data_IF_806356212869
#
_entry.id   IF_806356212869
#
_cell.length_a   1.000
_cell.length_b   1.000
_cell.length_c   1.000
_cell.angle_alpha   90.00
_cell.angle_beta   90.00
_cell.angle_gamma   90.00
#
_symmetry.space_group_name_H-M   'P 1'
#
loop_
_entity.id
_entity.type
_entity.pdbx_description
1 polymer ?
#
# COMPACT_ATOMS: atom_id res chain seq x y z
N UNK A 1 -19.72 -54.15 -7.37
CA UNK A 1 -18.56 -53.43 -7.80
C UNK A 1 -19.38 -51.97 -7.89
N UNK A 2 -19.14 -51.07 -7.34
CA UNK A 2 -18.88 -49.90 -7.34
C UNK A 2 -17.44 -48.92 -7.37
N UNK A 3 -17.25 -47.88 -8.50
CA UNK A 3 -15.84 -46.90 -7.85
C UNK A 3 -16.55 -45.91 -7.15
N UNK A 4 -15.26 -46.04 -6.03
CA UNK A 4 -15.15 -44.68 -5.44
C UNK A 4 -14.64 -43.72 -5.78
N UNK A 5 -15.52 -42.58 -5.76
CA UNK A 5 -15.58 -41.37 -5.80
C UNK A 5 -14.08 -40.67 -5.11
N UNK A 6 -12.90 -40.38 -5.46
CA UNK A 6 -12.09 -39.60 -4.88
C UNK A 6 -12.79 -38.13 -5.15
N UNK A 7 -13.16 -37.97 -3.57
CA UNK A 7 -13.48 -36.45 -3.61
C UNK A 7 -11.57 -35.61 -4.09
N UNK A 8 -11.52 -34.56 -4.50
CA UNK A 8 -10.35 -33.40 -4.79
C UNK A 8 -11.19 -32.56 -4.03
N UNK A 9 -10.01 -32.62 -2.97
CA UNK A 9 -10.32 -31.81 -2.12
C UNK A 9 -9.10 -30.60 -2.70
N UNK A 10 -10.14 -29.52 -2.73
CA UNK A 10 -9.90 -28.20 -3.69
C UNK A 10 -9.83 -27.47 -2.51
N UNK A 11 -8.93 -27.36 -1.34
CA UNK A 11 -8.43 -26.09 -0.41
C UNK A 11 -8.35 -24.76 -1.06
N UNK A 12 -9.31 -24.32 -0.89
CA UNK A 12 -9.00 -22.96 -1.28
C UNK A 12 -8.49 -22.31 -0.07
N UNK A 13 -7.44 -22.27 0.08
CA UNK A 13 -6.89 -21.34 0.61
C UNK A 13 -7.97 -19.79 0.62
N UNK A 14 -8.17 -19.67 2.16
CA UNK A 14 -9.30 -18.63 2.14
C UNK A 14 -8.04 -17.51 1.89
N UNK A 15 -8.00 -16.65 0.88
CA UNK A 15 -7.31 -15.39 0.82
C UNK A 15 -8.32 -14.22 1.73
N UNK A 16 -7.59 -13.86 2.84
CA UNK A 16 -8.92 -12.81 3.91
C UNK A 16 -8.99 -11.56 2.86
N UNK A 17 -10.14 -11.49 2.80
CA UNK A 17 -11.43 -10.97 1.78
C UNK A 17 -11.16 -9.53 2.43
N UNK A 18 -11.13 -8.17 1.60
CA UNK A 18 -11.27 -6.67 2.46
C UNK A 18 -12.59 -6.64 3.24
N UNK A 19 -12.57 -6.38 4.37
CA UNK A 19 -14.03 -6.60 4.91
C UNK A 19 -14.33 -4.73 5.24
N UNK A 20 -13.07 -3.75 5.51
CA UNK A 20 -13.68 -2.53 6.32
C UNK A 20 -12.44 -1.57 5.26
N UNK A 21 -12.91 -0.72 4.50
CA UNK A 21 -12.00 0.01 3.33
C UNK A 21 -12.11 1.89 3.95
N UNK A 22 -11.03 2.38 4.26
CA UNK A 22 -11.32 3.52 5.19
C UNK A 22 -10.34 4.66 3.59
N UNK A 23 -11.26 5.49 2.97
CA UNK A 23 -10.84 6.20 2.43
C UNK A 23 -10.35 7.90 2.60
N UNK A 24 -9.16 8.34 2.95
CA UNK A 24 -8.97 9.69 3.72
C UNK A 24 -8.92 10.65 2.21
N UNK A 25 -9.59 11.81 2.63
CA UNK A 25 -9.37 12.58 1.64
C UNK A 25 -9.72 14.41 2.32
N UNK A 26 -9.12 15.42 1.28
CA UNK A 26 -9.19 16.03 1.44
C UNK A 26 -9.60 17.14 0.27
N UNK A 27 -10.71 16.41 -0.40
CA UNK A 27 -11.73 16.73 -1.99
C UNK A 27 -10.82 17.62 -2.86
N UNK A 28 -9.37 17.42 -2.76
CA UNK A 28 -8.26 17.71 -3.48
C UNK A 28 -8.70 16.34 -4.95
N UNK A 29 -8.04 17.17 -5.79
CA UNK A 29 -7.76 16.13 -7.19
C UNK A 29 -7.43 14.65 -7.14
N UNK A 30 -6.07 14.74 -6.05
CA UNK A 30 -5.32 13.43 -5.89
C UNK A 30 -6.52 12.69 -4.75
N UNK A 31 -6.69 13.44 -3.84
CA UNK A 31 -7.63 13.08 -3.19
C UNK A 31 -8.60 12.19 -3.23
N UNK A 32 -9.62 13.19 -4.33
CA UNK A 32 -10.43 12.47 -5.25
C UNK A 32 -10.24 11.09 -5.84
N UNK A 33 -8.86 11.24 -6.50
CA UNK A 33 -8.46 10.11 -7.12
C UNK A 33 -8.21 8.45 -6.28
N UNK A 34 -7.62 8.58 -4.96
CA UNK A 34 -8.09 7.48 -3.89
C UNK A 34 -9.18 7.59 -3.43
N UNK A 35 -9.77 8.31 -3.13
CA UNK A 35 -11.58 7.99 -3.18
C UNK A 35 -12.13 6.91 -4.22
N UNK A 36 -12.02 7.35 -5.61
CA UNK A 36 -12.21 6.30 -6.69
C UNK A 36 -11.67 5.26 -6.74
N UNK A 37 -10.15 5.09 -6.54
CA UNK A 37 -9.77 3.90 -6.24
C UNK A 37 -10.49 2.92 -5.36
N UNK A 38 -10.06 3.64 -3.95
CA UNK A 38 -11.24 2.95 -2.72
C UNK A 38 -12.66 2.47 -3.14
N UNK A 39 -13.18 3.13 -3.88
CA UNK A 39 -14.59 2.63 -4.28
C UNK A 39 -14.54 1.27 -5.47
N UNK A 40 -13.58 1.25 -6.29
CA UNK A 40 -13.05 0.14 -7.20
C UNK A 40 -12.66 -1.25 -6.42
N UNK A 41 -12.09 -0.79 -5.33
CA UNK A 41 -11.61 -2.17 -4.37
C UNK A 41 -13.02 -2.49 -3.29
N UNK A 42 -13.40 -1.68 -2.80
CA UNK A 42 -14.61 -1.93 -2.28
C UNK A 42 -15.67 -3.06 -3.13
N UNK A 43 -15.78 -2.56 -4.39
CA UNK A 43 -16.68 -2.85 -5.61
C UNK A 43 -16.14 -4.61 -5.79
N UNK A 44 -15.13 -4.63 -5.50
CA UNK A 44 -14.36 -6.00 -5.82
C UNK A 44 -14.04 -7.08 -4.71
N UNK A 45 -13.95 -6.66 -3.79
CA UNK A 45 -14.41 -7.19 -2.13
C UNK A 45 -15.29 -6.82 -1.41
N UNK A 46 -16.54 -6.26 -1.81
CA UNK A 46 -17.78 -6.34 -1.31
C UNK A 46 -17.83 -5.96 -0.03
N UNK A 47 -16.56 -4.57 0.34
CA UNK A 47 -16.78 -4.32 1.82
C UNK A 47 -16.74 -2.92 1.50
N UNK A 48 -17.84 -2.30 3.01
CA UNK A 48 -18.04 -1.06 3.07
C UNK A 48 -16.68 0.00 2.76
N UNK A 49 -17.53 1.50 2.04
CA UNK A 49 -16.05 2.11 2.09
C UNK A 49 -16.83 3.60 2.96
N UNK A 50 -15.75 3.71 3.93
CA UNK A 50 -15.53 5.31 4.99
C UNK A 50 -14.91 5.84 4.12
N UNK A 51 -15.44 7.39 3.04
CA UNK A 51 -14.80 8.22 3.24
C UNK A 51 -14.84 9.39 4.59
N UNK A 52 -13.57 10.03 5.30
CA UNK A 52 -13.06 10.59 6.27
C UNK A 52 -12.21 12.17 5.79
N UNK A 53 -12.78 13.15 6.29
CA UNK A 53 -12.55 14.51 5.85
C UNK A 53 -11.75 14.93 7.49
N UNK A 54 -11.11 15.31 7.72
CA UNK A 54 -10.35 15.69 9.03
C UNK A 54 -10.41 17.45 8.93
N UNK A 55 -11.21 18.47 9.27
CA UNK A 55 -10.93 19.67 9.24
C UNK A 55 -10.22 19.91 10.71
N UNK A 56 -8.69 20.24 10.53
CA UNK A 56 -8.08 21.07 11.18
C UNK A 56 -8.03 21.90 11.88
N UNK A 57 -8.21 21.87 13.43
CA UNK A 57 -8.81 22.75 14.20
C UNK A 57 -7.53 24.45 14.05
N UNK A 58 -6.42 24.28 13.37
CA UNK A 58 -6.01 25.20 12.77
C UNK A 58 -6.70 26.69 11.66
N UNK A 59 -7.27 25.51 11.19
CA UNK A 59 -8.45 26.29 9.66
C UNK A 59 -9.10 27.19 10.68
N UNK A 60 -9.47 26.45 11.73
CA UNK A 60 -11.05 27.27 11.96
C UNK A 60 -10.53 28.08 12.80
N UNK A 61 -9.00 28.60 13.77
CA UNK A 61 -8.82 28.89 14.80
C UNK A 61 -8.26 30.89 13.68
N UNK A 62 -7.40 30.11 12.08
CA UNK A 62 -6.98 30.95 11.36
C UNK A 62 -8.05 31.87 10.87
N UNK A 63 -9.31 31.32 10.36
CA UNK A 63 -10.56 31.56 10.34
C UNK A 63 -10.79 32.96 11.11
N UNK A 64 -11.34 32.23 12.02
CA UNK A 64 -11.34 33.15 13.64
C UNK A 64 -11.02 34.37 13.56
N UNK A 65 -9.19 34.35 13.64
CA UNK A 65 -8.33 35.10 13.60
C UNK A 65 -8.70 36.46 12.45
N UNK A 66 -8.77 36.05 10.88
CA UNK A 66 -8.50 36.93 10.03
C UNK A 66 -9.91 37.89 9.92
N UNK A 67 -11.20 37.10 10.29
CA UNK A 67 -12.36 37.83 10.10
C UNK A 67 -12.95 38.09 10.84
N UNK A 68 -13.13 37.65 11.97
CA UNK A 68 -13.72 38.22 13.14
C UNK A 68 -15.03 37.72 13.31
N UNK A 69 -15.25 36.84 12.40
CA UNK A 69 -16.71 36.00 12.68
C UNK A 69 -16.83 34.75 13.27
N UNK A 70 -17.90 34.87 14.53
CA UNK A 70 -18.03 33.92 15.16
C UNK A 70 -18.32 32.89 14.93
N UNK A 71 -18.15 31.88 15.64
CA UNK A 71 -19.44 30.56 15.36
C UNK A 71 -20.10 30.30 14.09
N UNK A 72 -21.22 30.99 14.13
CA UNK A 72 -21.79 31.09 12.89
C UNK A 72 -21.96 30.32 11.40
N UNK A 73 -20.18 31.33 10.82
CA UNK A 73 -19.47 31.10 9.56
C UNK A 73 -18.98 29.52 10.05
N UNK A 74 -18.20 29.36 10.94
CA UNK A 74 -17.53 27.95 11.49
C UNK A 74 -18.58 26.79 11.15
N UNK A 75 -19.99 27.26 11.88
CA UNK A 75 -20.91 26.14 11.70
C UNK A 75 -21.75 25.51 9.96
N UNK A 76 -21.60 27.03 9.28
CA UNK A 76 -21.66 26.88 7.97
C UNK A 76 -20.56 26.33 7.11
N UNK A 77 -19.26 26.30 7.27
CA UNK A 77 -18.19 25.68 6.87
C UNK A 77 -18.35 24.23 7.05
N UNK A 78 -18.31 23.81 8.44
CA UNK A 78 -18.55 22.38 8.83
C UNK A 78 -19.86 21.84 7.59
N UNK A 79 -20.58 22.71 7.46
CA UNK A 79 -22.03 22.17 7.00
C UNK A 79 -22.15 21.72 5.44
N UNK A 80 -21.32 23.23 4.97
CA UNK A 80 -20.76 22.93 3.46
C UNK A 80 -20.46 21.64 3.32
N UNK A 81 -18.95 21.30 4.14
CA UNK A 81 -18.18 20.95 3.63
C UNK A 81 -18.56 18.70 4.23
N UNK A 82 -19.51 18.85 5.11
CA UNK A 82 -20.35 17.48 5.32
C UNK A 82 -20.89 17.46 4.03
N UNK A 83 -21.65 18.22 3.65
CA UNK A 83 -22.51 18.42 2.56
C UNK A 83 -21.60 17.95 1.26
N UNK A 84 -20.80 18.14 1.11
CA UNK A 84 -19.77 18.17 0.15
C UNK A 84 -19.47 16.72 -0.13
N UNK A 85 -19.08 15.88 1.29
CA UNK A 85 -17.85 15.11 1.19
C UNK A 85 -19.49 13.68 1.20
N UNK A 86 -20.95 14.01 1.72
CA UNK A 86 -21.59 13.13 1.57
C UNK A 86 -21.90 12.89 0.01
N UNK A 87 -22.33 14.23 -0.45
CA UNK A 87 -22.38 14.26 -1.99
C UNK A 87 -21.32 13.29 -2.37
N UNK A 88 -20.12 13.12 -2.29
CA UNK A 88 -18.94 12.32 -2.62
C UNK A 88 -19.26 10.86 -2.54
N UNK A 89 -19.53 10.59 -1.11
CA UNK A 89 -19.76 9.07 -0.94
C UNK A 89 -20.87 8.50 -1.67
N UNK A 90 -22.08 9.12 -1.85
CA UNK A 90 -23.17 9.15 -2.90
C UNK A 90 -22.81 9.38 -4.13
N UNK A 91 -22.53 9.44 -4.44
CA UNK A 91 -21.50 9.70 -6.28
C UNK A 91 -20.88 8.35 -5.90
N UNK A 92 -20.00 7.87 -5.17
CA UNK A 92 -19.23 6.54 -5.40
C UNK A 92 -19.85 5.32 -5.50
N UNK A 93 -20.85 5.23 -4.30
CA UNK A 93 -22.16 4.83 -4.01
C UNK A 93 -22.70 3.88 -5.09
N UNK A 94 -23.11 5.34 -6.22
CA UNK A 94 -24.11 5.21 -7.20
C UNK A 94 -23.39 4.61 -8.37
N UNK A 95 -21.94 5.26 -8.48
CA UNK A 95 -21.11 4.95 -9.84
C UNK A 95 -20.52 2.94 -9.69
N UNK A 96 -20.24 3.09 -8.47
CA UNK A 96 -19.98 1.46 -8.25
C UNK A 96 -20.28 0.48 -7.66
N UNK A 97 -21.89 0.72 -7.62
CA UNK A 97 -22.78 0.01 -6.69
C UNK A 97 -21.97 -0.52 -5.63
N UNK A 98 -21.62 0.24 -3.92
CA UNK A 98 -20.95 -0.43 -3.30
C UNK A 98 -21.76 0.46 -2.26
N UNK A 99 -21.76 0.01 -0.95
CA UNK A 99 -21.99 0.77 0.45
C UNK A 99 -20.79 1.88 0.73
N UNK A 100 -21.14 2.91 0.45
CA UNK A 100 -20.47 4.08 0.98
C UNK A 100 -21.11 5.38 2.39
N UNK A 101 -19.89 5.41 3.26
CA UNK A 101 -20.57 6.47 3.89
C UNK A 101 -19.40 7.53 4.65
N UNK A 102 -20.04 8.77 4.78
CA UNK A 102 -18.83 9.77 4.93
C UNK A 102 -19.16 10.49 6.52
N UNK A 103 -17.70 10.60 6.99
CA UNK A 103 -17.64 10.93 8.34
C UNK A 103 -16.75 12.49 8.16
N UNK A 104 -17.43 13.32 8.72
CA UNK A 104 -16.55 14.65 9.05
C UNK A 104 -16.23 14.68 10.32
N UNK A 105 -14.49 14.86 10.37
CA UNK A 105 -13.89 14.83 12.02
C UNK A 105 -12.99 16.11 12.13
N UNK A 106 -13.09 16.35 13.65
CA UNK A 106 -12.26 17.71 13.84
C UNK A 106 -10.75 17.42 14.49
N UNK A 107 -10.07 17.69 14.32
CA UNK A 107 -9.02 17.60 14.89
C UNK A 107 -7.20 17.10 14.62
N UNK A 108 -6.53 16.55 14.81
CA UNK A 108 -4.81 16.34 14.06
C UNK A 108 -5.45 15.19 13.09
N UNK A 109 -4.86 15.76 12.02
CA UNK A 109 -5.60 14.56 10.27
C UNK A 109 -5.28 13.40 10.63
N UNK A 110 -3.96 13.26 11.06
CA UNK A 110 -3.15 11.50 11.21
C UNK A 110 -3.88 11.20 12.39
N UNK A 111 -4.50 11.81 13.49
CA UNK A 111 -4.85 10.96 14.88
C UNK A 111 -6.34 10.76 14.24
N UNK A 112 -7.24 11.85 14.34
CA UNK A 112 -8.37 11.49 13.45
C UNK A 112 -8.54 10.40 12.63
N UNK A 113 -7.66 10.30 11.55
CA UNK A 113 -7.95 8.64 10.42
C UNK A 113 -7.62 7.71 10.98
N UNK A 114 -6.27 7.91 11.92
CA UNK A 114 -5.87 6.49 12.50
C UNK A 114 -6.64 5.97 13.44
N UNK A 115 -7.59 7.05 14.14
CA UNK A 115 -8.43 6.56 15.63
C UNK A 115 -9.59 6.03 14.81
N UNK A 116 -10.35 6.36 13.70
CA UNK A 116 -11.39 6.36 13.10
C UNK A 116 -11.18 4.83 12.12
N UNK A 117 -10.02 4.67 11.54
CA UNK A 117 -9.94 3.06 11.00
C UNK A 117 -9.43 2.45 11.95
N UNK A 118 -9.20 2.51 13.43
CA UNK A 118 -8.83 1.35 14.77
C UNK A 118 -10.11 0.83 14.82
N UNK A 119 -11.44 2.54 14.92
CA UNK A 119 -12.78 2.24 15.64
C UNK A 119 -13.66 1.78 14.33
N UNK A 120 -13.49 1.43 13.08
CA UNK A 120 -14.14 0.46 12.33
C UNK A 120 -13.92 -0.21 11.65
N UNK A 121 -12.30 -1.22 12.48
CA UNK A 121 -11.44 -2.33 12.27
C UNK A 121 -11.07 -2.34 10.76
N UNK A 122 -10.65 -1.60 10.34
CA UNK A 122 -10.36 -1.26 8.79
C UNK A 122 -9.12 -1.42 8.50
N UNK A 123 -9.20 -2.43 7.33
CA UNK A 123 -8.49 -3.73 6.35
C UNK A 123 -6.93 -2.67 5.69
N UNK A 124 -8.14 -1.59 5.19
CA UNK A 124 -7.46 -1.22 4.17
C UNK A 124 -7.78 0.46 4.67
N UNK A 125 -6.32 1.61 4.67
CA UNK A 125 -6.43 3.39 4.60
C UNK A 125 -5.67 3.25 3.06
N UNK A 126 -6.83 4.55 2.61
CA UNK A 126 -6.60 4.90 1.08
C UNK A 126 -6.76 5.84 0.77
N UNK A 127 -5.18 6.51 0.89
CA UNK A 127 -5.05 7.82 0.36
C UNK A 127 -4.65 8.69 -0.64
N UNK A 128 -4.36 9.89 -1.01
CA UNK A 128 -3.49 10.26 -2.16
C UNK A 128 -1.87 10.82 -1.85
N UNK A 129 -1.39 10.46 -3.11
CA UNK A 129 0.19 10.38 -2.34
C UNK A 129 0.25 12.36 -1.87
N UNK A 130 -0.93 13.01 -2.83
CA UNK A 130 -0.49 14.83 -2.22
C UNK A 130 -1.56 15.04 -1.90
N UNK A 131 -1.74 16.40 -1.19
CA UNK A 131 -3.09 17.05 -0.71
C UNK A 131 -3.29 18.72 -1.82
N UNK A 132 -3.73 19.25 -1.07
CA UNK A 132 -4.23 20.70 -1.80
C UNK A 132 -3.26 21.48 -2.09
N UNK A 133 -2.12 21.33 -1.30
CA UNK A 133 -0.81 22.17 -1.21
C UNK A 133 0.45 22.07 -1.92
N UNK A 134 0.30 20.98 -2.58
CA UNK A 134 1.48 20.42 -3.33
C UNK A 134 2.23 20.73 -4.53
N UNK A 135 3.28 21.35 -4.60
CA UNK A 135 3.93 22.23 -6.32
C UNK A 135 4.48 20.98 -6.63
N UNK A 136 4.71 20.24 -5.87
CA UNK A 136 6.30 19.26 -6.37
C UNK A 136 5.89 17.73 -6.87
N UNK A 137 6.50 17.49 -7.57
CA UNK A 137 5.56 16.43 -8.81
C UNK A 137 6.49 15.20 -7.72
N UNK A 138 7.35 15.04 -7.15
CA UNK A 138 7.64 13.73 -7.06
C UNK A 138 8.00 13.58 -5.23
N UNK A 139 7.65 14.48 -4.60
CA UNK A 139 7.52 14.23 -3.22
C UNK A 139 6.36 13.40 -2.27
N UNK A 140 6.05 13.26 -1.53
CA UNK A 140 5.01 12.38 -0.51
C UNK A 140 4.54 13.62 0.10
N UNK A 141 3.39 13.60 0.22
CA UNK A 141 2.44 14.64 1.11
C UNK A 141 2.63 14.63 2.70
N UNK A 142 3.17 15.72 3.31
CA UNK A 142 3.60 15.30 4.99
C UNK A 142 1.85 14.78 5.52
N UNK A 143 1.04 15.03 5.17
CA UNK A 143 -0.06 14.56 5.99
C UNK A 143 -0.22 12.59 5.50
N UNK A 144 0.51 12.21 4.68
CA UNK A 144 0.34 11.26 4.02
C UNK A 144 1.77 10.47 5.01
N UNK A 145 2.75 11.18 4.68
CA UNK A 145 3.99 10.36 5.62
C UNK A 145 3.73 10.24 7.09
N UNK A 146 2.72 11.30 7.76
CA UNK A 146 3.03 11.12 8.95
C UNK A 146 1.63 10.27 9.60
N UNK A 147 0.66 9.76 8.38
CA UNK A 147 -0.53 8.95 8.56
C UNK A 147 0.52 7.36 8.58
N UNK A 148 1.38 7.63 7.72
CA UNK A 148 2.22 5.99 7.58
C UNK A 148 3.26 5.84 8.36
N UNK A 149 3.73 6.87 9.15
CA UNK A 149 4.44 6.51 10.37
C UNK A 149 3.63 6.17 11.43
N UNK A 150 2.16 6.85 12.05
CA UNK A 150 1.70 6.67 12.65
C UNK A 150 0.55 5.00 12.78
N UNK A 151 -0.03 5.02 11.47
CA UNK A 151 -0.83 3.71 11.29
C UNK A 151 -0.50 2.41 11.86
N UNK A 152 -1.15 1.54 12.15
CA UNK A 152 -0.74 -0.08 12.18
C UNK A 152 -1.50 -0.36 11.53
N UNK A 153 -2.13 0.22 10.43
CA UNK A 153 -3.30 -0.32 9.33
C UNK A 153 -2.77 -0.52 7.85
N UNK A 154 -2.30 -1.58 7.00
CA UNK A 154 -2.09 -1.22 5.87
C UNK A 154 -2.81 0.14 4.99
N UNK A 155 -2.05 0.57 4.29
CA UNK A 155 -2.31 2.10 3.85
C UNK A 155 -1.60 1.82 2.15
N UNK A 156 -2.62 2.09 1.55
CA UNK A 156 -2.48 2.13 0.00
C UNK A 156 -2.41 4.05 -0.49
N UNK A 157 -1.10 4.24 -0.91
CA UNK A 157 -1.28 5.42 -1.39
C UNK A 157 -1.01 5.50 -2.71
N UNK A 158 -2.42 5.97 -3.26
CA UNK A 158 -2.47 6.35 -4.93
C UNK A 158 -2.01 7.24 -5.24
N UNK A 159 -0.98 7.38 -6.78
CA UNK A 159 -0.96 8.10 -7.32
C UNK A 159 -1.58 8.20 -8.78
N UNK A 160 -2.16 7.20 -9.50
CA UNK A 160 -2.02 6.98 -10.49
C UNK A 160 -3.95 7.51 -10.49
N UNK A 161 -4.39 7.61 -11.70
CA UNK A 161 -5.86 7.39 -11.83
C UNK A 161 -6.13 6.01 -11.44
N UNK A 162 -7.22 5.64 -10.92
CA UNK A 162 -8.01 4.61 -11.28
C UNK A 162 -9.03 4.22 -12.20
N UNK A 163 -8.56 3.73 -13.31
CA UNK A 163 -9.39 3.63 -14.49
C UNK A 163 -9.77 2.10 -14.73
N UNK A 164 -8.90 1.03 -14.10
CA UNK A 164 -8.87 -0.71 -14.41
C UNK A 164 -8.60 -1.55 -13.14
N UNK A 165 -8.97 -2.41 -12.74
CA UNK A 165 -8.53 -3.12 -11.43
C UNK A 165 -6.77 -3.31 -11.96
N UNK A 166 -5.97 -3.85 -11.18
CA UNK A 166 -4.65 -3.69 -10.63
C UNK A 166 -4.31 -5.09 -11.72
N UNK A 167 -3.55 -4.82 -12.72
CA UNK A 167 -3.12 -5.95 -13.47
C UNK A 167 -1.36 -6.60 -12.97
N UNK A 168 -0.67 -5.86 -12.53
CA UNK A 168 0.81 -6.90 -12.35
C UNK A 168 0.97 -6.08 -10.88
N UNK A 169 1.40 -6.39 -9.92
CA UNK A 169 1.79 -6.21 -8.44
C UNK A 169 3.16 -6.22 -7.95
N UNK A 170 3.83 -5.97 -8.05
CA UNK A 170 5.66 -6.09 -7.86
C UNK A 170 5.08 -6.04 -5.78
N UNK A 171 5.72 -7.33 -5.47
CA UNK A 171 6.00 -7.20 -4.36
C UNK A 171 7.34 -7.56 -4.03
N UNK A 172 7.71 -6.78 -3.05
CA UNK A 172 9.24 -6.48 -2.76
C UNK A 172 8.90 -7.49 -1.37
N UNK A 173 10.04 -8.42 -1.03
CA UNK A 173 10.19 -9.43 -0.05
C UNK A 173 11.93 -9.72 0.64
N UNK A 174 11.57 -9.53 1.52
CA UNK A 174 13.20 -9.64 2.30
C UNK A 174 13.16 -11.39 2.87
N UNK A 175 12.74 -11.95 2.75
CA UNK A 175 12.60 -13.65 2.95
C UNK A 175 12.10 -13.46 4.55
N UNK A 176 11.68 -11.94 5.38
CA UNK A 176 11.10 -12.35 6.52
C UNK A 176 9.65 -12.70 6.75
N UNK A 177 9.47 -12.86 8.41
CA UNK A 177 8.20 -13.75 8.14
C UNK A 177 6.59 -12.88 7.72
N UNK A 178 7.46 -11.93 7.42
CA UNK A 178 6.11 -10.86 6.95
C UNK A 178 6.27 -11.22 5.35
N UNK A 179 7.36 -11.65 4.95
CA UNK A 179 6.70 -12.10 3.20
C UNK A 179 5.51 -12.65 2.74
N UNK A 180 5.17 -13.55 3.63
CA UNK A 180 3.88 -13.86 3.31
C UNK A 180 2.86 -12.86 3.63
N UNK A 181 2.13 -12.32 4.78
CA UNK A 181 1.38 -11.39 5.10
C UNK A 181 1.24 -10.21 3.29
N UNK A 182 2.79 -10.18 3.24
CA UNK A 182 2.89 -8.95 2.02
C UNK A 182 1.97 -9.37 0.32
N UNK A 183 2.03 -10.77 0.52
CA UNK A 183 1.69 -11.40 -0.73
C UNK A 183 0.25 -11.69 -0.76
N UNK A 184 -0.11 -11.75 0.57
CA UNK A 184 -1.71 -12.14 1.00
C UNK A 184 -2.17 -10.81 1.09
N UNK A 185 -1.62 -10.02 1.07
CA UNK A 185 -2.36 -8.36 0.98
C UNK A 185 -2.30 -7.81 -0.01
N UNK A 186 -0.99 -8.04 -1.29
CA UNK A 186 -1.06 -7.71 -2.52
C UNK A 186 -2.38 -8.64 -3.29
N UNK A 187 -2.80 -9.88 -3.06
CA UNK A 187 -4.15 -10.70 -3.91
C UNK A 187 -5.29 -9.97 -3.01
N UNK A 188 -5.32 -9.54 -2.07
CA UNK A 188 -6.52 -9.02 -1.29
C UNK A 188 -6.53 -7.66 -2.09
N UNK A 189 -6.17 -6.36 -2.19
CA UNK A 189 -5.95 -5.26 -3.06
C UNK A 189 -5.92 -5.43 -4.50
N UNK A 190 -5.28 -6.71 -4.97
CA UNK A 190 -5.04 -6.57 -6.36
C UNK A 190 -5.42 -8.13 -6.84
N UNK A 191 -6.71 -8.58 -6.52
CA UNK A 191 -7.38 -9.95 -7.18
C UNK A 191 -7.48 -10.29 -8.54
N UNK A 192 -6.59 -10.97 -9.11
CA UNK A 192 -6.28 -11.74 -10.21
C UNK A 192 -4.76 -10.92 -11.03
N UNK A 193 -4.43 -10.09 -10.90
CA UNK A 193 -2.73 -9.68 -11.15
C UNK A 193 -2.01 -10.52 -10.85
N UNK A 194 -1.33 -10.28 -11.70
CA UNK A 194 -0.02 -11.19 -12.15
C UNK A 194 1.20 -10.81 -11.14
N UNK A 195 1.36 -11.47 -10.26
CA UNK A 195 2.45 -11.25 -9.01
C UNK A 195 4.13 -11.13 -9.42
N UNK A 196 4.89 -10.01 -9.50
CA UNK A 196 6.17 -9.83 -9.60
C UNK A 196 6.86 -9.92 -8.22
N UNK A 197 7.17 -11.38 -8.14
CA UNK A 197 8.11 -11.18 -6.64
C UNK A 197 9.42 -10.82 -6.56
N UNK A 198 9.62 -9.77 -6.14
CA UNK A 198 10.91 -9.00 -6.38
C UNK A 198 11.89 -9.24 -4.77
N UNK A 199 13.17 -9.79 -4.53
CA UNK A 199 14.14 -9.93 -3.79
C UNK A 199 15.33 -9.54 -4.10
N UNK A 200 15.93 -8.20 -4.08
CA UNK A 200 17.13 -7.84 -4.34
C UNK A 200 18.33 -8.25 -3.81
N UNK A 201 19.54 -9.23 -4.29
CA UNK A 201 20.32 -10.34 -3.53
C UNK A 201 21.48 -9.00 -3.49
N UNK A 202 22.66 -8.94 -2.70
CA UNK A 202 23.63 -8.89 -2.44
C UNK A 202 24.66 -9.84 -2.78
N UNK A 203 26.03 -9.93 -3.10
CA UNK A 203 27.13 -10.51 -2.46
C UNK A 203 27.80 -10.52 -1.47
N UNK A 204 27.76 -10.60 -0.15
CA UNK A 204 28.49 -9.93 0.93
C UNK A 204 30.39 -10.10 0.68
N UNK A 205 30.93 -8.44 1.35
CA UNK A 205 32.36 -8.76 0.99
C UNK A 205 32.57 -8.95 -0.44
N UNK A 206 32.25 -8.95 -1.60
CA UNK A 206 32.47 -8.72 -2.83
C UNK A 206 33.72 -7.74 -3.28
N UNK A 207 33.31 -6.52 -2.82
CA UNK A 207 34.39 -5.32 -2.59
C UNK A 207 35.93 -5.80 -2.27
N UNK A 208 35.73 -6.35 -0.86
CA UNK A 208 36.91 -6.97 0.24
C UNK A 208 37.69 -8.19 -0.73
N UNK A 209 36.66 -9.13 -1.32
CA UNK A 209 37.05 -9.95 -2.26
C UNK A 209 37.90 -9.75 -3.16
N UNK A 210 37.48 -8.63 -4.18
CA UNK A 210 38.56 -8.27 -5.22
C UNK A 210 39.72 -7.24 -4.69
N UNK A 211 39.46 -6.45 -3.68
CA UNK A 211 40.70 -6.12 -3.02
C UNK A 211 41.58 -7.35 -2.70
N UNK A 212 41.19 -8.31 -2.00
CA UNK A 212 42.19 -8.82 -2.01
C UNK A 212 42.87 -10.32 -2.98
N UNK A 213 42.52 -9.90 -4.31
CA UNK A 213 43.05 -10.43 -5.46
C UNK A 213 42.37 -11.51 -5.33
N UNK A 214 41.06 -12.04 -4.67
CA UNK A 214 40.07 -13.62 -5.13
C UNK A 214 40.25 -13.49 -6.68
N UNK A 215 40.32 -14.60 -7.38
CA UNK A 215 40.18 -14.68 -8.81
C UNK A 215 38.73 -14.47 -9.04
N UNK A 216 38.33 -13.74 -10.57
CA UNK A 216 36.76 -13.31 -10.65
C UNK A 216 36.28 -14.76 -11.07
N UNK A 217 36.53 -15.66 -11.28
CA UNK A 217 35.71 -16.73 -11.41
C UNK A 217 35.76 -17.78 -9.67
N UNK A 218 36.01 -17.37 -8.73
CA UNK A 218 35.41 -17.56 -7.67
C UNK A 218 34.36 -16.52 -7.43
N UNK A 219 34.62 -15.20 -7.77
CA UNK A 219 33.70 -14.15 -7.23
C UNK A 219 32.55 -14.71 -7.99
N UNK A 220 32.53 -14.93 -9.26
CA UNK A 220 30.97 -15.35 -10.06
C UNK A 220 30.31 -16.67 -9.18
N UNK A 221 31.17 -17.54 -9.00
CA UNK A 221 31.25 -18.82 -8.38
C UNK A 221 30.04 -18.29 -7.03
N UNK A 222 30.45 -16.99 -6.15
CA UNK A 222 29.66 -16.33 -4.98
C UNK A 222 28.22 -15.70 -5.43
N UNK A 223 28.33 -15.21 -6.70
CA UNK A 223 27.53 -14.53 -7.17
C UNK A 223 26.61 -15.49 -7.73
N UNK A 224 26.43 -16.54 -8.21
CA UNK A 224 25.65 -17.80 -8.67
C UNK A 224 24.65 -18.17 -7.77
N UNK A 225 25.47 -18.93 -6.59
CA UNK A 225 25.06 -19.11 -5.62
C UNK A 225 24.14 -18.73 -4.45
N UNK A 226 24.87 -17.14 -4.52
CA UNK A 226 23.76 -15.93 -3.98
C UNK A 226 22.63 -16.09 -4.36
N UNK A 227 22.63 -16.20 -5.84
CA UNK A 227 21.48 -15.41 -6.84
C UNK A 227 20.37 -17.01 -6.43
N UNK A 228 21.07 -18.31 -7.02
CA UNK A 228 19.94 -19.44 -6.76
C UNK A 228 19.75 -19.88 -5.52
N UNK A 229 20.36 -19.39 -4.32
CA UNK A 229 19.78 -19.07 -2.99
C UNK A 229 18.39 -18.42 -2.69
N UNK A 230 18.64 -17.09 -3.17
CA UNK A 230 17.74 -16.48 -3.49
C UNK A 230 16.49 -17.23 -4.31
N UNK A 231 16.73 -17.46 -5.46
CA UNK A 231 15.34 -18.31 -5.90
C UNK A 231 15.00 -18.86 -5.44
N UNK A 232 15.33 -19.95 -5.07
CA UNK A 232 14.40 -20.90 -4.09
C UNK A 232 14.08 -20.37 -3.00
N UNK A 233 14.41 -19.34 -2.56
CA UNK A 233 13.52 -18.71 -1.34
C UNK A 233 12.15 -18.17 -2.01
N UNK A 234 12.37 -17.64 -2.90
CA UNK A 234 11.03 -17.17 -3.98
C UNK A 234 10.09 -18.18 -4.30
N UNK A 235 10.48 -19.32 -4.81
CA UNK A 235 9.80 -20.12 -5.24
C UNK A 235 9.07 -21.14 -4.06
N UNK A 236 10.08 -21.38 -2.02
CA UNK A 236 9.54 -21.36 -1.43
C UNK A 236 8.29 -20.73 -0.94
N UNK A 237 8.39 -19.01 -0.75
CA UNK A 237 7.38 -18.38 -0.82
C UNK A 237 6.48 -18.53 -1.79
N UNK A 238 6.47 -18.46 -3.15
CA UNK A 238 5.59 -18.46 -3.67
C UNK A 238 4.32 -19.90 -3.27
N UNK A 239 5.40 -21.01 -3.09
CA UNK A 239 4.42 -22.53 -2.40
C UNK A 239 3.55 -22.47 -1.52
N UNK A 240 4.47 -21.25 -0.44
CA UNK A 240 3.54 -21.31 1.02
C UNK A 240 2.33 -20.10 0.90
N UNK A 241 2.15 -19.05 -0.20
CA UNK A 241 1.46 -18.29 -0.16
C UNK A 241 0.08 -18.85 -1.94
N UNK A 242 0.73 -20.39 -2.44
CA UNK A 242 -0.78 -20.81 -2.92
C UNK A 242 -0.12 -20.05 -4.46
N UNK A 243 0.49 -19.54 -4.76
CA UNK A 243 0.82 -18.60 -6.33
C UNK A 243 0.90 -20.15 -7.23
N UNK A 244 0.34 -19.96 -8.13
CA UNK A 244 0.43 -20.74 -9.13
C UNK A 244 1.60 -20.65 -10.32
N UNK A 245 2.03 -21.68 -10.92
CA UNK A 245 3.19 -21.29 -11.70
C UNK A 245 2.70 -19.99 -12.68
N UNK A 246 1.82 -19.75 -13.44
CA UNK A 246 1.26 -18.71 -14.41
C UNK A 246 1.06 -17.15 -13.43
N UNK A 247 0.80 -17.45 -12.35
CA UNK A 247 0.53 -16.10 -11.54
C UNK A 247 1.05 -15.30 -10.87
N UNK A 248 2.53 -15.58 -10.99
CA UNK A 248 3.91 -14.69 -10.87
C UNK A 248 4.79 -15.13 -11.57
N UNK A 249 5.84 -14.30 -11.34
CA UNK A 249 7.27 -14.20 -12.10
C UNK A 249 8.11 -13.95 -10.43
N UNK A 250 9.50 -14.66 -10.94
CA UNK A 250 10.57 -14.27 -10.18
C UNK A 250 11.30 -12.84 -10.29
N UNK A 251 12.05 -11.96 -9.48
CA UNK A 251 13.04 -10.84 -10.20
C UNK A 251 13.84 -10.43 -8.97
N UNK A 252 14.62 -11.05 -9.48
CA UNK A 252 16.33 -10.89 -8.67
C UNK A 252 17.41 -10.15 -9.23
N UNK A 253 17.10 -8.78 -9.15
CA UNK A 253 18.30 -7.76 -9.01
C UNK A 253 18.85 -7.68 -8.44
N UNK A 254 20.14 -7.80 -8.66
CA UNK A 254 21.36 -7.26 -7.91
C UNK A 254 21.22 -5.79 -7.56
N UNK A 255 22.10 -5.69 -6.09
CA UNK A 255 22.23 -4.73 -5.18
C UNK A 255 21.36 -3.83 -4.30
N UNK A 256 21.28 -2.75 -4.52
CA UNK A 256 20.17 -1.94 -3.52
C UNK A 256 18.78 -1.95 -3.77
N UNK A 257 17.65 -2.37 -2.97
CA UNK A 257 16.49 -2.70 -3.12
C UNK A 257 15.48 -1.90 -3.24
N UNK A 258 16.07 -0.59 -2.42
CA UNK A 258 14.89 0.70 -2.90
C UNK A 258 15.20 1.19 -4.39
N UNK A 259 16.58 1.38 -4.93
CA UNK A 259 16.93 1.47 -6.68
C UNK A 259 15.90 0.09 -7.56
N UNK A 260 16.10 -0.80 -6.84
CA UNK A 260 15.87 -1.92 -7.96
C UNK A 260 14.58 -2.05 -8.00
N UNK A 261 13.56 -1.64 -6.98
CA UNK A 261 12.00 -1.70 -6.93
C UNK A 261 11.30 -0.69 -7.67
N UNK A 262 12.30 0.95 -7.84
CA UNK A 262 11.63 1.86 -8.57
C UNK A 262 11.99 1.22 -10.07
N UNK A 263 13.49 0.86 -10.30
CA UNK A 263 13.91 -0.07 -11.74
C UNK A 263 12.67 -0.50 -12.15
N UNK A 264 12.38 -1.98 -11.54
CA UNK A 264 11.73 -2.92 -11.70
C UNK A 264 10.12 -2.74 -12.09
N UNK A 265 9.74 -1.62 -11.36
CA UNK A 265 8.23 -1.25 -11.95
C UNK A 265 8.24 -0.86 -13.01
N UNK A 266 8.71 -0.36 -13.87
CA UNK A 266 9.00 0.29 -15.20
C UNK A 266 8.99 -0.78 -15.59
N UNK A 267 10.13 -1.86 -15.44
CA UNK A 267 10.77 -2.65 -16.78
C UNK A 267 9.59 -3.75 -16.65
N UNK A 268 8.67 -4.15 -15.38
CA UNK A 268 7.73 -4.92 -15.40
C UNK A 268 6.83 -4.59 -15.80
N UNK A 269 6.44 -3.17 -15.72
CA UNK A 269 5.26 -2.23 -16.33
C UNK A 269 4.30 -3.02 -15.53
N UNK A 270 4.54 -2.62 -14.06
CA UNK A 270 3.69 -2.94 -12.88
C UNK A 270 3.03 -1.52 -12.64
N UNK A 271 1.72 -1.53 -11.81
CA UNK A 271 0.66 -0.83 -11.36
C UNK A 271 0.36 -0.67 -9.93
N UNK A 272 0.94 -1.50 -9.33
CA UNK A 272 0.99 -1.80 -8.00
C UNK A 272 2.29 -2.00 -7.39
N UNK A 273 2.94 -1.58 -6.36
CA UNK A 273 3.72 -1.60 -5.45
C UNK A 273 3.85 -2.51 -4.11
N UNK A 274 4.18 -3.14 -3.33
CA UNK A 274 3.96 -4.17 -2.26
C UNK A 274 4.55 -4.01 -1.45
N UNK A 275 5.30 -3.03 -0.31
CA UNK A 275 6.57 -3.16 0.35
C UNK A 275 5.78 -2.93 1.83
N UNK A 276 6.70 -3.81 2.66
CA UNK A 276 6.64 -3.55 4.18
C UNK A 276 7.11 -2.04 4.51
N UNK A 277 6.18 -1.63 5.93
CA UNK A 277 6.52 -0.28 6.37
C UNK A 277 7.57 -0.31 7.33
N UNK A 278 8.49 -2.14 7.45
CA UNK A 278 9.42 -1.85 8.13
C UNK A 278 10.40 -3.16 7.63
N UNK A 279 11.94 -3.01 7.16
CA UNK A 279 12.84 -4.37 6.87
C UNK A 279 13.01 -5.09 8.41
N UNK A 280 13.91 -6.18 7.81
CA UNK A 280 14.20 -7.20 8.73
C UNK A 280 14.84 -6.45 10.51
N UNK A 281 15.26 -5.56 10.20
CA UNK A 281 16.26 -4.92 11.31
C UNK A 281 15.31 -4.02 12.24
N UNK A 282 14.32 -3.69 12.20
CA UNK A 282 13.66 -2.83 12.89
C UNK A 282 12.57 -2.81 13.50
N UNK A 283 12.82 -2.15 15.23
CA UNK A 283 11.98 -2.87 16.09
C UNK A 283 11.23 -1.65 16.73
N UNK A 284 11.41 -0.31 15.72
CA UNK A 284 10.91 1.10 16.01
C UNK A 284 9.68 1.08 15.12
N UNK A 285 8.34 0.83 15.88
CA UNK A 285 7.13 0.81 15.00
C UNK A 285 6.78 2.41 14.35
N UNK A 286 7.30 3.24 14.84
CA UNK A 286 6.84 4.53 14.40
C UNK A 286 8.27 5.32 13.34
N UNK A 287 8.67 4.24 13.07
CA UNK A 287 9.95 4.70 11.90
C UNK A 287 9.51 4.10 10.65
N UNK A 288 9.53 4.74 9.33
CA UNK A 288 9.27 4.34 7.87
C UNK A 288 10.72 3.59 7.67
N UNK A 289 10.79 2.60 6.78
CA UNK A 289 12.03 1.85 6.35
C UNK A 289 12.31 2.92 4.99
N UNK A 290 14.07 3.06 5.04
CA UNK A 290 14.30 3.70 3.85
C UNK A 290 13.98 3.48 2.75
N UNK A 291 13.90 1.65 2.52
CA UNK A 291 13.12 1.12 1.50
C UNK A 291 11.90 1.88 0.52
N UNK A 292 11.44 1.89 1.89
CA UNK A 292 9.62 2.12 1.67
C UNK A 292 9.82 3.69 1.43
N UNK A 293 10.59 4.88 2.24
CA UNK A 293 10.61 6.05 2.19
C UNK A 293 11.03 6.53 0.33
N UNK A 294 11.84 5.86 0.02
CA UNK A 294 12.75 6.04 -0.98
C UNK A 294 11.45 5.86 -2.47
N UNK A 295 10.48 4.07 -2.31
CA UNK A 295 9.54 3.63 -2.87
C UNK A 295 8.24 5.15 -2.94
N UNK A 296 8.00 5.35 -2.34
CA UNK A 296 6.98 6.40 -2.19
C UNK A 296 7.61 7.80 -2.54
N UNK A 297 8.35 7.93 -2.39
CA UNK A 297 9.22 9.40 -3.09
C UNK A 297 9.34 9.02 -4.73
N UNK A 298 9.90 7.98 -5.12
CA UNK A 298 10.22 8.20 -6.29
C UNK A 298 9.28 7.13 -7.63
N UNK A 299 8.31 6.04 -6.91
CA UNK A 299 7.57 5.44 -8.34
C UNK A 299 6.43 6.17 -8.34
N UNK A 300 6.15 5.84 -9.48
CA UNK A 300 4.95 6.02 -9.94
C UNK A 300 3.62 5.47 -10.02
N UNK A 301 3.96 4.42 -9.65
CA UNK A 301 2.74 3.47 -8.97
C UNK A 301 1.68 3.62 -8.00
N UNK A 302 0.95 3.21 -7.83
CA UNK A 302 0.09 2.91 -6.34
C UNK A 302 1.26 2.11 -5.69
N UNK A 303 1.38 2.87 -4.07
CA UNK A 303 2.54 1.99 -3.38
C UNK A 303 1.31 1.51 -2.15
N UNK A 304 1.50 0.20 -1.86
CA UNK A 304 0.60 -0.51 -0.91
C UNK A 304 1.52 -1.08 -0.09
N UNK A 305 1.89 -0.28 1.68
CA UNK A 305 2.44 -0.37 2.46
C UNK A 305 2.05 -1.12 3.11
N UNK A 306 2.60 -2.21 3.87
CA UNK A 306 1.47 -3.23 4.48
C UNK A 306 2.78 -3.24 5.26
N UNK A 307 1.67 -3.50 6.81
CA UNK A 307 1.84 -2.96 8.11
C UNK A 307 2.14 -4.81 8.81
N UNK A 308 2.92 -4.94 9.52
CA UNK A 308 2.56 -6.54 10.00
C UNK A 308 1.51 -6.18 11.24
N UNK A 309 0.73 -6.62 11.75
CA UNK A 309 -0.18 -7.12 12.42
C UNK A 309 -0.08 -8.30 12.41
N UNK A 310 0.53 -8.36 13.89
CA UNK A 310 0.65 -9.73 14.36
C UNK A 310 -1.15 -10.39 14.62
N UNK A 311 -1.19 -11.10 14.32
CA UNK A 311 -2.84 -12.05 14.16
C UNK A 311 -2.68 -12.64 15.37
#
# INVERSE_FOLDING_TARGET
MKPSSSAVITGAMHVNQLKNILAATDLSGPALQAAERAARLAKTSGAPLRLVHVLSAGVAAQLQSLIGLGSALEAKLFEATRQELQTLADRLAAEHEVQADAALLQGGVADEVTREADAMDADLVVLGARGKDFLRRLLLGSTAERLLRKSTRPMLVVKQRAREPYRRALVAVDFSAWSVPFVDMARNVAPGAHIVLLSAYDVPFEGKLRYASVPDATINLYREQAWQAAERQLHALAARTGLGPSQWTPCLPRGDPSLAIVEQELECGCDLIVVGKHGQNMAEELLLGSVTSHVLAESVSDVLVSTATSA
#
